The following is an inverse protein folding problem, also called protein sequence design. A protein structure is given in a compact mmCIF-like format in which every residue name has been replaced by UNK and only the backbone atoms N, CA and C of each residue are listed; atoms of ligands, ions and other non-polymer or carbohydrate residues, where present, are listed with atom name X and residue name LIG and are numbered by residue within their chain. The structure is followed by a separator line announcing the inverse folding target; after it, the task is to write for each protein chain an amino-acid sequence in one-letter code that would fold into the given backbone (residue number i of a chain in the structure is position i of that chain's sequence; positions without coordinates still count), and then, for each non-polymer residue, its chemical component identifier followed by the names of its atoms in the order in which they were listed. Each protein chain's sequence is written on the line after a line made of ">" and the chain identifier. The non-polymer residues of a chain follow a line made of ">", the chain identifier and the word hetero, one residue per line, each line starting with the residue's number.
data_IF_804137275061
#
_entry.id   IF_804137275061
#
_cell.length_a   1.000
_cell.length_b   1.000
_cell.length_c   1.000
_cell.angle_alpha   90.00
_cell.angle_beta   90.00
_cell.angle_gamma   90.00
#
_symmetry.space_group_name_H-M   'P 1'
#
loop_
_entity.id
_entity.type
_entity.pdbx_description
1 polymer ?
#
# COMPACT_ATOMS: atom_id res chain seq x y z
N UNK A 1 10.83 20.20 -15.29
CA UNK A 1 10.50 20.06 -13.85
C UNK A 1 9.23 20.28 -13.87
N UNK A 2 8.11 19.25 -14.01
CA UNK A 2 6.86 19.71 -13.73
C UNK A 2 6.04 18.89 -12.99
N UNK A 3 6.57 19.19 -11.83
CA UNK A 3 6.14 18.55 -10.15
C UNK A 3 5.31 18.95 -9.56
N UNK A 4 4.20 20.30 -9.71
CA UNK A 4 3.41 21.20 -8.59
C UNK A 4 2.38 21.77 -9.13
N UNK A 5 1.77 21.03 -10.54
CA UNK A 5 0.69 22.34 -11.25
C UNK A 5 -0.76 21.30 -11.34
N UNK A 6 -0.75 20.40 -10.44
CA UNK A 6 -2.25 19.60 -10.21
C UNK A 6 -2.81 19.16 -8.99
N UNK A 7 -4.23 20.51 -8.61
CA UNK A 7 -4.36 20.85 -7.92
C UNK A 7 -5.35 19.67 -7.03
N UNK A 8 -5.57 18.85 -7.90
CA UNK A 8 -6.32 17.48 -7.88
C UNK A 8 -5.30 16.48 -7.13
N UNK A 9 -4.50 16.15 -7.46
CA UNK A 9 -3.30 15.06 -6.59
C UNK A 9 -2.83 15.50 -4.96
N UNK A 10 -2.56 17.43 -4.86
CA UNK A 10 -2.36 17.51 -3.61
C UNK A 10 -3.37 17.91 -2.86
N UNK A 11 -4.63 18.03 -3.54
CA UNK A 11 -6.18 17.86 -3.03
C UNK A 11 -6.11 16.41 -2.08
N UNK A 12 -6.09 15.31 -2.94
CA UNK A 12 -6.42 13.70 -2.78
C UNK A 12 -5.49 13.33 -1.75
N UNK A 13 -3.99 14.19 -1.47
CA UNK A 13 -3.42 13.59 -0.36
C UNK A 13 -3.47 14.59 0.46
N UNK A 14 -3.91 15.87 0.53
CA UNK A 14 -4.23 16.33 1.82
C UNK A 14 -5.57 15.67 2.45
N UNK A 15 -6.54 15.47 1.24
CA UNK A 15 -7.89 14.35 1.79
C UNK A 15 -7.20 13.31 2.67
N UNK A 16 -6.71 12.44 1.99
CA UNK A 16 -6.15 11.50 2.78
C UNK A 16 -5.76 11.22 4.03
N UNK A 17 -4.37 12.67 4.19
CA UNK A 17 -4.09 12.79 5.69
C UNK A 17 -4.87 13.10 6.49
N UNK A 18 -5.95 14.07 6.12
CA UNK A 18 -6.89 14.42 7.23
C UNK A 18 -8.03 13.24 7.47
N UNK A 19 -8.29 12.33 7.05
CA UNK A 19 -8.66 11.33 7.41
C UNK A 19 -8.19 10.38 7.66
N UNK A 20 -6.69 10.21 8.03
CA UNK A 20 -5.64 8.92 8.14
C UNK A 20 -5.63 9.93 9.95
N UNK A 21 -5.42 11.19 10.30
CA UNK A 21 -5.67 11.92 11.44
C UNK A 21 -7.11 11.36 11.92
N UNK A 22 -8.33 11.89 11.66
CA UNK A 22 -9.10 11.47 12.35
C UNK A 22 -9.21 10.12 12.43
N UNK A 23 -8.85 9.23 12.16
CA UNK A 23 -9.35 7.79 12.24
C UNK A 23 -8.31 7.27 12.98
N UNK A 24 -7.10 7.75 13.00
CA UNK A 24 -6.33 7.25 14.73
C UNK A 24 -6.69 8.26 15.51
N UNK A 25 -7.06 9.66 15.80
CA UNK A 25 -7.61 10.30 17.13
C UNK A 25 -9.08 9.40 17.54
N UNK A 26 -9.84 8.63 16.69
CA UNK A 26 -10.82 8.24 16.93
C UNK A 26 -10.80 6.87 17.88
N UNK A 27 -9.92 6.03 17.07
CA UNK A 27 -9.48 5.05 17.40
C UNK A 27 -8.44 5.20 19.52
N UNK A 28 -7.23 6.10 18.85
CA UNK A 28 -6.97 6.93 20.32
C UNK A 28 -8.16 7.06 21.54
N UNK A 29 -9.14 8.00 20.95
CA UNK A 29 -10.46 8.08 21.64
C UNK A 29 -11.16 7.30 22.42
N UNK A 30 -11.57 6.23 21.40
CA UNK A 30 -12.43 4.94 21.89
C UNK A 30 -11.40 4.37 23.07
N UNK A 31 -10.52 4.04 22.68
CA UNK A 31 -9.74 2.85 23.66
C UNK A 31 -9.50 3.97 25.25
N UNK A 32 -9.30 4.99 25.35
CA UNK A 32 -9.64 5.95 26.32
C UNK A 32 -10.49 6.14 27.25
N UNK A 33 -11.82 6.30 26.07
CA UNK A 33 -13.17 6.12 26.90
C UNK A 33 -13.95 4.67 27.26
N UNK A 34 -13.10 3.90 26.40
CA UNK A 34 -13.59 2.29 27.20
C UNK A 34 -12.48 2.01 28.64
N UNK A 35 -11.56 2.56 29.09
CA UNK A 35 -10.66 2.80 29.58
C UNK A 35 -9.84 1.34 29.62
N UNK A 36 -9.43 0.99 28.47
CA UNK A 36 -8.22 0.21 27.92
C UNK A 36 -6.52 0.97 27.68
N UNK A 37 -6.44 0.92 29.31
CA UNK A 37 -5.09 1.58 29.13
C UNK A 37 -3.82 0.58 28.80
N UNK A 38 -3.00 1.13 28.04
CA UNK A 38 -1.74 0.39 27.31
C UNK A 38 -0.84 -0.60 28.29
N UNK A 39 -1.48 -1.70 28.71
CA UNK A 39 -0.65 -2.66 29.21
C UNK A 39 0.90 -2.43 29.70
N UNK A 40 1.40 -3.72 29.78
CA UNK A 40 2.93 -4.21 29.72
C UNK A 40 3.87 -2.91 29.30
N UNK A 41 3.42 -2.95 27.77
CA UNK A 41 4.71 -2.50 26.35
C UNK A 41 3.41 -0.82 26.50
N UNK A 42 2.80 -0.15 27.14
CA UNK A 42 2.36 1.09 26.81
C UNK A 42 1.50 0.93 25.53
N UNK A 43 1.81 1.87 24.93
CA UNK A 43 1.21 2.46 23.56
C UNK A 43 1.58 1.16 22.67
N UNK A 44 2.29 0.56 22.38
CA UNK A 44 2.39 -0.35 21.27
C UNK A 44 1.58 -1.04 20.65
N UNK A 45 0.58 -1.97 21.77
CA UNK A 45 -0.39 -2.49 21.29
C UNK A 45 -1.38 -1.89 20.15
N UNK A 46 -1.89 -0.42 20.98
CA UNK A 46 -2.82 0.43 20.29
C UNK A 46 -2.44 0.51 18.77
N UNK A 47 -1.17 0.61 18.26
CA UNK A 47 -0.63 1.01 17.43
C UNK A 47 -0.82 0.26 16.58
N UNK A 48 -0.49 -1.13 16.91
CA UNK A 48 -0.83 -2.40 15.82
C UNK A 48 -2.10 -2.58 15.69
N UNK A 49 -2.95 -2.34 16.75
CA UNK A 49 -4.61 -2.49 16.54
C UNK A 49 -5.15 -1.73 15.29
N UNK A 50 -4.51 -0.33 15.51
CA UNK A 50 -4.99 0.86 14.21
C UNK A 50 -4.78 -0.11 12.89
N UNK A 51 -3.83 -0.34 12.94
CA UNK A 51 -3.34 -1.38 11.49
C UNK A 51 -4.09 -2.03 11.37
N UNK A 52 -4.85 -3.34 12.53
CA UNK A 52 -5.54 -4.45 12.76
C UNK A 52 -6.98 -4.38 12.03
N UNK A 53 -7.49 -3.14 12.64
CA UNK A 53 -9.01 -3.61 12.56
C UNK A 53 -9.81 -3.86 11.93
N UNK A 54 -10.70 -4.72 11.59
CA UNK A 54 -11.61 -5.47 10.94
C UNK A 54 -12.82 -4.92 11.43
N UNK A 55 -13.62 -4.43 12.33
CA UNK A 55 -14.40 -4.61 12.68
C UNK A 55 -15.33 -3.37 12.89
N UNK A 56 -15.35 -2.09 12.54
CA UNK A 56 -16.16 -0.97 12.39
C UNK A 56 -16.41 -0.74 10.91
N UNK A 57 -17.39 -0.15 10.91
CA UNK A 57 -17.94 0.78 9.59
C UNK A 57 -17.10 1.83 8.73
N UNK A 58 -16.40 2.77 9.94
CA UNK A 58 -15.22 3.10 9.61
C UNK A 58 -14.04 2.83 9.01
N UNK A 59 -13.55 1.39 9.82
CA UNK A 59 -12.29 0.88 9.08
C UNK A 59 -12.66 0.50 7.25
N UNK A 60 -13.54 -0.38 7.09
CA UNK A 60 -13.87 -0.60 5.90
C UNK A 60 -14.16 0.58 5.15
N UNK A 61 -14.52 1.89 5.60
CA UNK A 61 -14.07 3.40 4.88
C UNK A 61 -13.16 3.78 4.20
N UNK A 62 -12.47 3.46 5.75
CA UNK A 62 -11.08 3.83 5.41
C UNK A 62 -9.73 2.63 4.53
N UNK A 63 -10.23 2.10 4.64
CA UNK A 63 -10.05 0.72 4.05
C UNK A 63 -10.36 1.39 2.10
N UNK A 64 -11.36 1.88 2.10
CA UNK A 64 -11.83 2.06 0.73
C UNK A 64 -11.20 3.10 0.12
N UNK A 65 -11.06 4.02 1.52
CA UNK A 65 -10.16 5.14 0.63
C UNK A 65 -8.88 5.31 0.58
N UNK A 66 -7.97 4.49 1.52
CA UNK A 66 -6.93 3.73 1.20
C UNK A 66 -6.20 3.02 0.31
N UNK A 67 -6.96 2.26 -0.54
CA UNK A 67 -7.13 1.52 -1.84
C UNK A 67 -7.62 2.83 -2.83
N UNK A 68 -8.42 3.41 -3.00
CA UNK A 68 -9.37 3.96 -4.06
C UNK A 68 -8.04 5.90 -4.64
N UNK A 69 -7.57 6.07 -3.32
CA UNK A 69 -7.13 6.99 -3.30
C UNK A 69 -5.32 7.42 -3.73
N UNK A 70 -4.69 6.34 -3.33
CA UNK A 70 -3.41 6.65 -4.50
C UNK A 70 -3.14 6.00 -5.65
N UNK A 71 -4.02 5.92 -6.37
CA UNK A 71 -3.92 6.18 -7.81
C UNK A 71 -4.41 7.41 -8.32
N UNK A 72 -4.96 8.18 -7.32
CA UNK A 72 -4.83 9.73 -7.76
C UNK A 72 -3.71 10.34 -7.22
N UNK A 73 -2.57 9.90 -6.60
CA UNK A 73 -1.54 11.08 -6.26
C UNK A 73 -0.82 11.21 -7.47
N UNK A 74 -0.14 9.86 -7.97
CA UNK A 74 0.95 10.66 -9.60
C UNK A 74 0.58 9.80 -10.91
N UNK A 75 0.16 8.58 -10.47
CA UNK A 75 -0.42 7.93 -11.69
C UNK A 75 -1.20 8.35 -12.58
N UNK A 76 -2.34 8.73 -12.33
CA UNK A 76 -3.48 8.97 -12.76
C UNK A 76 -3.61 10.31 -13.72
N UNK A 77 -1.82 11.47 -13.55
CA UNK A 77 -1.42 12.06 -14.88
C UNK A 77 -1.08 11.35 -15.59
N UNK A 78 -0.04 10.39 -15.34
CA UNK A 78 0.63 10.53 -16.51
C UNK A 78 -0.61 9.17 -17.27
N UNK A 79 -1.29 8.22 -17.03
CA UNK A 79 -2.33 7.82 -17.19
C UNK A 79 -3.77 8.57 -18.65
N UNK A 80 -4.10 9.68 -17.34
CA UNK A 80 -4.59 10.85 -18.28
C UNK A 80 -3.81 10.96 -19.38
N UNK A 81 -3.10 11.53 -19.40
CA UNK A 81 -1.62 11.94 -20.41
C UNK A 81 -1.78 10.91 -21.31
N UNK A 82 -1.18 9.62 -21.47
CA UNK A 82 -1.23 8.55 -22.33
C UNK A 82 -3.17 8.37 -22.66
N UNK A 83 -3.95 8.79 -21.91
CA UNK A 83 -5.42 8.39 -23.10
C UNK A 83 -5.54 9.51 -23.69
N UNK A 84 -5.26 10.98 -23.51
CA UNK A 84 -5.98 11.89 -24.13
C UNK A 84 -5.00 12.69 -24.91
N UNK A 85 -3.69 11.58 -25.43
CA UNK A 85 -2.78 12.08 -26.17
C UNK A 85 -2.18 13.49 -26.05
N UNK A 86 -2.38 14.22 -25.00
CA UNK A 86 -2.23 15.80 -25.00
C UNK A 86 -0.34 15.78 -25.05
N UNK A 87 0.51 15.14 -24.27
CA UNK A 87 2.01 14.86 -24.31
C UNK A 87 2.18 14.09 -25.87
N UNK A 88 1.43 13.23 -26.51
CA UNK A 88 2.05 12.82 -27.70
C UNK A 88 1.76 14.02 -29.00
N UNK A 89 0.88 14.91 -28.66
CA UNK A 89 1.13 15.92 -29.21
C UNK A 89 1.81 17.04 -29.11
N UNK A 90 2.28 17.45 -28.05
CA UNK A 90 3.29 18.21 -27.38
C UNK A 90 4.80 17.66 -27.66
N UNK A 91 4.90 16.78 -27.11
CA UNK A 91 6.42 16.01 -27.97
C UNK A 91 6.32 15.95 -28.93
N UNK A 92 5.40 15.33 -29.88
CA UNK A 92 5.40 15.20 -31.72
C UNK A 92 6.22 16.21 -32.00
N UNK A 93 5.45 17.57 -31.44
CA UNK A 93 6.01 19.06 -32.02
C UNK A 93 7.25 19.32 -31.87
N UNK A 94 7.86 18.75 -30.49
CA UNK A 94 9.07 19.10 -29.83
C UNK A 94 10.36 18.26 -30.14
N UNK A 95 9.81 17.15 -30.29
CA UNK A 95 11.42 16.51 -30.92
C UNK A 95 11.09 14.78 -31.73
N UNK A 96 11.47 14.60 -32.98
CA UNK A 96 11.41 13.56 -33.47
C UNK A 96 12.59 12.58 -33.01
N UNK A 97 11.94 11.49 -32.12
CA UNK A 97 12.68 10.50 -31.86
C UNK A 97 11.62 8.87 -31.07
N UNK A 98 11.69 8.07 -31.96
CA UNK A 98 11.21 7.44 -31.56
C UNK A 98 11.25 6.40 -30.53
N UNK A 99 11.54 7.16 -29.33
CA UNK A 99 12.55 6.29 -28.13
C UNK A 99 11.90 7.33 -27.05
N UNK A 100 10.94 7.86 -26.67
CA UNK A 100 10.83 8.87 -25.94
C UNK A 100 9.74 8.34 -24.85
N UNK A 101 8.75 7.14 -25.11
CA UNK A 101 8.26 6.40 -24.27
C UNK A 101 8.79 5.83 -22.82
N UNK A 102 9.47 5.35 -23.64
CA UNK A 102 10.43 4.26 -22.07
C UNK A 102 10.98 4.69 -21.39
N UNK A 103 11.85 6.20 -21.61
CA UNK A 103 12.93 6.75 -19.89
C UNK A 103 11.80 7.48 -19.26
N UNK A 104 10.83 8.16 -20.09
CA UNK A 104 9.83 8.63 -19.38
C UNK A 104 8.83 7.95 -18.39
N UNK A 105 8.32 6.76 -19.32
CA UNK A 105 7.62 6.05 -18.17
C UNK A 105 8.50 5.40 -17.25
N UNK A 106 9.30 4.83 -17.22
CA UNK A 106 10.13 4.00 -16.09
C UNK A 106 10.89 5.37 -14.95
N UNK A 107 10.47 7.12 -15.58
CA UNK A 107 10.82 7.94 -14.46
C UNK A 107 9.50 8.31 -13.61
N UNK A 108 8.40 8.17 -14.35
CA UNK A 108 7.25 8.19 -13.84
C UNK A 108 6.51 6.83 -12.85
N UNK A 109 6.82 5.86 -12.99
CA UNK A 109 7.14 4.45 -12.38
C UNK A 109 8.29 4.93 -11.05
N UNK A 110 8.90 5.13 -11.48
CA UNK A 110 10.12 5.29 -10.14
C UNK A 110 9.18 6.47 -9.28
N UNK A 111 9.12 7.67 -9.55
CA UNK A 111 8.27 8.81 -8.97
C UNK A 111 7.29 7.86 -8.14
N UNK A 112 6.15 7.70 -8.60
CA UNK A 112 5.10 6.78 -8.18
C UNK A 112 5.52 6.04 -6.68
N UNK A 113 6.68 5.15 -7.23
CA UNK A 113 6.84 4.50 -5.83
C UNK A 113 6.96 5.10 -5.20
N UNK A 114 8.45 6.18 -5.37
CA UNK A 114 8.83 7.04 -4.12
C UNK A 114 7.91 7.63 -3.24
N UNK A 115 6.93 8.31 -4.24
CA UNK A 115 5.76 8.78 -3.33
C UNK A 115 5.04 8.15 -2.67
N UNK A 116 4.64 7.13 -2.92
CA UNK A 116 3.65 6.10 -2.18
C UNK A 116 4.36 5.59 -0.82
N UNK A 117 5.61 5.28 -1.53
CA UNK A 117 6.25 4.49 -0.09
C UNK A 117 6.51 5.84 1.03
N UNK A 118 6.68 7.10 0.44
CA UNK A 118 6.65 8.18 1.34
C UNK A 118 5.46 8.92 2.34
N UNK A 119 4.52 8.96 1.45
CA UNK A 119 3.04 8.73 2.16
C UNK A 119 3.03 7.95 3.75
N UNK A 120 2.79 7.01 2.71
CA UNK A 120 2.64 5.44 3.75
C UNK A 120 4.01 5.32 4.71
N UNK A 121 4.69 6.01 4.51
CA UNK A 121 6.09 5.86 5.74
C UNK A 121 5.87 7.07 6.65
N UNK A 122 5.32 8.10 5.73
CA UNK A 122 5.32 9.31 7.00
C UNK A 122 3.84 9.16 7.99
N UNK A 123 2.85 7.94 7.32
CA UNK A 123 1.29 7.79 8.14
C UNK A 123 2.15 7.22 9.52
N UNK A 124 2.84 6.15 8.98
CA UNK A 124 3.46 5.24 9.87
C UNK A 124 3.99 5.73 10.94
N UNK A 125 4.80 6.85 10.76
CA UNK A 125 5.61 7.63 11.55
C UNK A 125 4.60 8.60 12.40
N UNK A 126 3.63 9.32 11.63
CA UNK A 126 2.86 9.99 12.26
C UNK A 126 1.58 9.16 13.53
N UNK A 127 1.50 7.86 13.00
CA UNK A 127 0.60 7.35 14.10
C UNK A 127 1.40 6.79 15.12
N UNK A 128 2.95 6.35 15.00
CA UNK A 128 3.52 6.33 15.76
C UNK A 128 3.88 7.23 16.87
N UNK A 129 4.28 8.62 16.62
CA UNK A 129 3.89 9.67 17.40
C UNK A 129 2.61 9.97 17.79
N UNK A 130 1.06 9.78 17.57
CA UNK A 130 0.25 10.11 18.34
C UNK A 130 0.04 9.21 19.18
N UNK A 131 0.23 7.78 18.89
CA UNK A 131 -0.04 6.94 19.80
C UNK A 131 0.58 7.72 21.13
N UNK A 132 2.32 7.62 21.19
CA UNK A 132 2.87 7.71 22.00
C UNK A 132 2.81 8.73 22.62
N UNK A 133 1.83 10.13 22.13
CA UNK A 133 1.84 11.29 22.79
C UNK A 133 0.33 11.67 23.70
N UNK A 134 -0.70 10.96 22.40
CA UNK A 134 -2.07 11.14 23.30
C UNK A 134 -2.17 10.04 24.05
N UNK A 135 -1.76 8.51 23.56
CA UNK A 135 -2.43 7.30 24.49
C UNK A 135 -1.71 7.13 25.83
N UNK A 136 -0.29 6.20 25.50
CA UNK A 136 0.40 6.11 26.10
C UNK A 136 2.33 5.70 25.46
N UNK A 137 2.65 6.26 26.41
CA UNK A 137 4.29 6.30 25.78
C UNK A 137 4.71 4.70 25.45
N UNK A 138 5.74 4.38 24.34
CA UNK A 138 5.63 3.05 23.86
C UNK A 138 7.36 2.43 25.19
N UNK A 139 6.86 1.13 25.36
CA UNK A 139 7.59 0.64 26.66
C UNK A 139 8.09 -0.33 25.86
N UNK A 140 9.57 -0.54 25.12
CA UNK A 140 9.68 -1.57 24.93
C UNK A 140 10.75 -2.39 25.51
N UNK A 141 10.23 -3.96 25.40
CA UNK A 141 10.74 -5.07 26.00
C UNK A 141 11.25 -5.95 24.65
N UNK A 142 12.62 -6.37 25.16
CA UNK A 142 13.15 -7.36 24.51
C UNK A 142 12.48 -8.94 23.92
N UNK A 143 11.40 -9.06 24.77
CA UNK A 143 10.99 -10.56 24.48
C UNK A 143 9.41 -10.14 24.79
N UNK A 144 8.57 -9.39 23.80
CA UNK A 144 7.23 -8.98 24.18
C UNK A 144 6.54 -9.88 23.99
N UNK A 145 5.77 -10.31 25.33
CA UNK A 145 4.79 -11.04 25.75
C UNK A 145 3.12 -10.96 24.48
N UNK A 146 2.93 -9.27 24.55
CA UNK A 146 2.19 -9.01 23.42
C UNK A 146 1.93 -9.16 21.96
N UNK A 147 3.05 -9.37 21.49
CA UNK A 147 3.39 -9.96 20.13
C UNK A 147 3.45 -11.46 19.98
N UNK A 148 3.99 -12.05 21.19
CA UNK A 148 4.12 -13.78 20.84
C UNK A 148 2.39 -14.08 20.73
N UNK A 149 1.30 -13.54 21.95
CA UNK A 149 0.26 -14.12 21.72
C UNK A 149 -1.43 -13.09 20.95
N UNK A 150 -0.60 -11.92 20.39
CA UNK A 150 -1.68 -10.65 19.52
C UNK A 150 -1.18 -11.13 18.26
N UNK A 151 -0.19 -10.98 17.75
CA UNK A 151 0.06 -11.51 16.36
C UNK A 151 -0.28 -12.90 15.88
N UNK A 152 -0.47 -12.71 14.69
CA UNK A 152 -0.25 -14.27 13.90
C UNK A 152 1.13 -14.56 13.96
N UNK A 153 1.85 -13.64 13.11
CA UNK A 153 3.00 -13.83 13.03
C UNK A 153 4.28 -12.68 13.22
N UNK A 154 4.96 -12.60 13.68
CA UNK A 154 6.14 -10.83 13.91
C UNK A 154 7.45 -11.07 13.09
N UNK A 155 7.80 -9.85 12.93
CA UNK A 155 9.45 -9.92 12.26
C UNK A 155 10.18 -10.22 13.15
N UNK A 156 10.21 -10.22 14.27
CA UNK A 156 10.90 -9.97 15.59
C UNK A 156 10.03 -10.52 17.15
N UNK A 157 10.82 -10.75 18.49
CA UNK A 157 10.19 -10.85 19.32
C UNK A 157 10.45 -9.63 20.27
N UNK A 158 11.24 -8.94 19.81
CA UNK A 158 11.87 -7.57 20.37
C UNK A 158 10.76 -6.53 20.14
N UNK A 159 10.41 -5.99 20.42
CA UNK A 159 9.13 -4.93 20.52
C UNK A 159 9.92 -3.86 19.42
N UNK A 160 10.95 -2.67 19.92
CA UNK A 160 11.77 -2.25 18.81
C UNK A 160 11.76 -2.13 17.83
N UNK A 161 12.45 -3.59 17.82
CA UNK A 161 12.17 -4.03 16.39
C UNK A 161 11.10 -4.39 15.18
N UNK A 162 10.35 -5.20 16.48
CA UNK A 162 9.19 -5.51 15.31
C UNK A 162 8.59 -4.26 14.71
N UNK A 163 8.88 -3.27 15.78
CA UNK A 163 7.79 -1.63 15.46
C UNK A 163 8.91 -0.74 14.33
N UNK A 164 9.99 -0.91 14.30
CA UNK A 164 10.84 -0.28 12.97
C UNK A 164 10.74 -1.45 11.62
N UNK A 165 10.46 -2.66 12.02
CA UNK A 165 9.86 -3.33 10.71
C UNK A 165 9.12 -2.79 9.95
N UNK A 166 8.28 -3.08 11.21
CA UNK A 166 6.60 -2.87 10.44
C UNK A 166 6.32 -1.02 10.32
N UNK A 167 6.83 0.04 10.49
CA UNK A 167 6.99 1.25 10.08
C UNK A 167 7.73 0.79 8.25
N UNK A 168 8.52 0.07 8.08
CA UNK A 168 9.49 0.33 6.70
C UNK A 168 9.25 -0.54 5.87
N UNK A 169 8.02 -1.67 6.26
CA UNK A 169 7.80 -2.80 5.18
C UNK A 169 6.57 -2.85 5.15
N UNK A 170 5.61 -1.91 5.96
CA UNK A 170 4.12 -1.81 5.59
C UNK A 170 4.52 -0.79 4.07
N UNK A 171 4.80 0.46 4.22
CA UNK A 171 4.59 1.46 3.20
C UNK A 171 5.47 0.54 1.67
N UNK A 172 6.43 -0.16 1.97
CA UNK A 172 6.93 -0.86 1.14
C UNK A 172 6.16 -1.67 0.21
N UNK A 173 5.45 -2.37 1.04
CA UNK A 173 4.09 -3.44 0.68
C UNK A 173 3.13 -2.66 -0.66
N UNK A 174 3.09 -1.61 -0.18
CA UNK A 174 2.00 -0.42 -0.84
C UNK A 174 2.75 0.02 -2.14
N UNK A 175 3.42 0.23 -2.11
CA UNK A 175 4.52 1.02 -2.99
C UNK A 175 4.65 -0.21 -3.65
N UNK A 176 4.71 -1.24 -3.60
CA UNK A 176 4.41 -2.87 -4.44
C UNK A 176 3.15 -2.50 -5.02
N UNK A 177 2.45 -2.86 -4.55
CA UNK A 177 1.18 -3.10 -4.62
C UNK A 177 0.22 -1.59 -5.66
N UNK A 178 0.68 -0.36 -5.40
CA UNK A 178 0.36 0.70 -6.42
C UNK A 178 1.31 0.62 -7.81
N UNK A 179 1.98 0.25 -7.79
CA UNK A 179 3.34 -0.40 -8.80
C UNK A 179 2.69 -1.16 -10.10
N UNK A 180 2.14 -2.13 -8.91
CA UNK A 180 1.32 -2.94 -10.16
C UNK A 180 0.35 -2.30 -10.49
N UNK A 181 -0.83 -1.73 -9.69
CA UNK A 181 -1.83 -1.14 -10.18
C UNK A 181 -1.44 -0.05 -11.24
N UNK A 182 -0.53 0.63 -11.21
CA UNK A 182 0.16 1.81 -11.94
C UNK A 182 0.15 1.05 -13.25
N UNK A 183 0.60 0.05 -13.54
CA UNK A 183 1.27 -1.27 -14.60
C UNK A 183 -0.11 -1.66 -15.36
N UNK A 184 -1.14 -1.95 -14.50
CA UNK A 184 -2.72 -2.49 -15.25
C UNK A 184 -2.88 -1.06 -15.90
N UNK A 185 -3.05 0.17 -15.46
CA UNK A 185 -3.30 1.51 -15.43
C UNK A 185 -2.90 1.77 -17.04
N UNK A 186 -1.91 1.58 -17.48
CA UNK A 186 -1.16 1.32 -18.72
C UNK A 186 -2.13 1.22 -19.67
N UNK A 187 -2.81 -0.22 -19.60
CA UNK A 187 -3.54 -1.15 -20.73
C UNK A 187 -5.13 -0.79 -20.63
N UNK A 188 -5.40 0.39 -19.69
CA UNK A 188 -7.07 0.56 -19.66
C UNK A 188 -7.12 1.77 -20.83
N UNK A 189 -7.77 1.66 -21.09
CA UNK A 189 -8.81 2.53 -22.39
C UNK A 189 -9.17 3.98 -21.65
N UNK A 190 -9.91 3.83 -20.32
CA UNK A 190 -11.05 4.96 -19.95
C UNK A 190 -10.20 5.18 -18.74
N UNK A 191 -9.41 6.95 -18.57
CA UNK A 191 -9.35 7.20 -17.42
C UNK A 191 -10.20 6.24 -16.19
N UNK A 192 -11.58 6.95 -16.26
CA UNK A 192 -12.33 6.94 -15.11
C UNK A 192 -12.78 5.16 -14.61
N UNK A 193 -12.10 3.95 -14.97
CA UNK A 193 -12.22 2.90 -14.76
C UNK A 193 -10.57 2.91 -14.02
N UNK A 194 -9.51 3.41 -14.43
CA UNK A 194 -8.59 3.89 -13.64
C UNK A 194 -8.56 4.10 -12.15
N UNK A 195 -9.39 4.72 -11.88
CA UNK A 195 -9.46 5.76 -10.41
C UNK A 195 -9.81 4.20 -9.47
N UNK A 196 -11.01 3.35 -9.92
CA UNK A 196 -11.30 2.55 -9.24
C UNK A 196 -10.23 1.32 -9.35
N UNK A 197 -9.14 0.78 -10.07
CA UNK A 197 -8.95 0.34 -10.15
C UNK A 197 -7.81 -0.41 -8.52
N UNK A 198 -7.28 0.60 -8.42
CA UNK A 198 -6.82 -0.28 -7.15
C UNK A 198 -7.63 -0.74 -6.20
N UNK A 199 -8.99 -0.27 -5.74
CA UNK A 199 -9.96 -0.91 -5.08
C UNK A 199 -10.30 -2.84 -5.77
N UNK A 200 -10.57 -2.35 -7.12
CA UNK A 200 -10.91 -3.60 -7.75
C UNK A 200 -9.70 -4.65 -7.54
N UNK A 201 -8.23 -4.53 -7.72
CA UNK A 201 -7.31 -5.30 -7.74
C UNK A 201 -7.49 -6.05 -6.45
N UNK A 202 -7.45 -5.72 -5.48
CA UNK A 202 -7.82 -5.90 -4.21
C UNK A 202 -9.04 -6.51 -3.83
N UNK A 203 -10.03 -6.14 -4.57
CA UNK A 203 -10.93 -7.53 -4.10
C UNK A 203 -11.23 -8.80 -4.65
N UNK A 204 -10.32 -8.47 -6.18
CA UNK A 204 -10.06 -9.40 -6.94
C UNK A 204 -8.75 -10.39 -6.65
N UNK A 205 -7.68 -9.36 -5.81
CA UNK A 205 -6.66 -10.62 -5.07
C UNK A 205 -7.34 -11.30 -3.82
N UNK A 206 -8.34 -10.71 -3.45
CA UNK A 206 -8.68 -11.36 -2.08
C UNK A 206 -10.32 -12.58 -2.33
N UNK A 207 -10.36 -12.88 -3.42
CA UNK A 207 -11.03 -13.33 -3.82
C UNK A 207 -10.54 -14.66 -5.04
N UNK A 208 -9.74 -14.21 -5.13
CA UNK A 208 -8.68 -15.23 -5.86
C UNK A 208 -7.43 -15.61 -4.35
N UNK A 209 -7.28 -15.60 -3.99
CA UNK A 209 -6.35 -15.57 -2.57
C UNK A 209 -7.36 -16.79 -2.04
N UNK A 210 -8.47 -16.80 -1.77
CA UNK A 210 -9.67 -17.63 -0.98
C UNK A 210 -9.72 -18.85 -1.71
N UNK A 211 -10.12 -18.51 -2.95
CA UNK A 211 -10.37 -20.22 -4.00
C UNK A 211 -9.21 -20.87 -3.87
N UNK A 212 -7.86 -20.51 -4.16
CA UNK A 212 -6.35 -20.71 -4.46
C UNK A 212 -5.99 -21.42 -3.04
N UNK A 213 -6.17 -20.48 -1.99
CA UNK A 213 -5.79 -20.66 -0.33
C UNK A 213 -6.15 -22.11 -0.33
N UNK A 214 -7.66 -22.65 -0.24
CA UNK A 214 -7.95 -24.17 0.17
C UNK A 214 -7.53 -24.76 -0.72
N UNK A 215 -6.49 -24.93 -1.84
CA UNK A 215 -5.61 -25.89 -2.33
C UNK A 215 -4.06 -25.65 -1.78
N UNK A 216 -3.34 -24.47 -1.63
CA UNK A 216 -2.58 -24.49 -1.59
C UNK A 216 -2.47 -23.05 -0.85
N UNK A 217 -2.07 -23.16 0.73
CA UNK A 217 -1.76 -22.15 1.57
C UNK A 217 -0.70 -20.81 1.07
N UNK A 218 0.65 -21.68 0.54
CA UNK A 218 1.29 -20.87 0.20
C UNK A 218 1.44 -19.83 -0.98
N UNK A 219 0.78 -20.80 -1.90
CA UNK A 219 0.02 -19.76 -3.01
C UNK A 219 -0.64 -18.83 -3.13
N UNK A 220 -1.66 -18.99 -2.03
CA UNK A 220 -2.80 -18.05 -1.58
C UNK A 220 -2.28 -16.85 -0.97
N UNK A 221 -1.29 -17.26 0.22
CA UNK A 221 -0.44 -16.09 0.37
C UNK A 221 0.01 -14.87 0.12
N UNK A 222 0.79 -15.58 -1.45
CA UNK A 222 1.82 -14.88 -2.30
C UNK A 222 0.59 -14.23 -2.99
N UNK A 223 -0.53 -14.47 -3.44
CA UNK A 223 -1.66 -13.65 -3.83
C UNK A 223 -2.41 -12.80 -3.66
N UNK A 224 -2.76 -12.32 -1.89
CA UNK A 224 -3.21 -11.82 -1.31
C UNK A 224 -2.65 -10.98 -0.89
N UNK A 225 -3.05 -9.89 -1.29
CA UNK A 225 -2.60 -8.42 -1.10
C UNK A 225 -2.33 -7.66 0.42
N UNK A 226 -3.02 -8.28 1.05
CA UNK A 226 -2.92 -8.35 2.82
C UNK A 226 -1.40 -8.65 3.19
N UNK A 227 -1.59 -10.31 3.04
CA UNK A 227 0.15 -10.72 3.42
C UNK A 227 1.29 -9.73 2.97
N UNK A 228 0.77 -8.31 1.89
CA UNK A 228 1.58 -7.33 1.08
C UNK A 228 2.03 -6.46 2.18
N UNK A 229 1.01 -5.66 2.07
CA UNK A 229 0.60 -4.64 3.11
C UNK A 229 0.23 -4.35 4.21
N UNK A 230 -0.04 -6.30 5.25
CA UNK A 230 -0.07 -6.49 6.48
C UNK A 230 0.16 -7.58 6.94
N UNK A 231 1.68 -7.57 6.83
CA UNK A 231 2.70 -9.13 6.57
C UNK A 231 2.55 -9.09 8.22
N UNK A 232 2.31 -10.59 8.61
CA UNK A 232 2.09 -11.42 9.92
C UNK A 232 0.71 -11.08 10.54
N UNK A 233 -0.38 -10.24 9.77
CA UNK A 233 -1.37 -9.49 10.52
C UNK A 233 -2.69 -10.27 10.02
N UNK A 234 -2.55 -10.79 8.67
CA UNK A 234 -3.51 -11.87 8.36
C UNK A 234 -3.63 -12.96 8.26
N UNK A 235 -5.08 -13.61 8.84
CA UNK A 235 -5.47 -15.28 8.08
C UNK A 235 -5.86 -15.63 7.13
N UNK A 236 -5.46 -16.27 6.41
CA UNK A 236 -5.92 -16.96 5.08
C UNK A 236 -6.93 -17.80 5.42
N UNK A 237 -7.98 -18.44 5.47
CA UNK A 237 -8.92 -18.97 5.91
C UNK A 237 -8.62 -19.63 7.10
N UNK A 238 -8.89 -18.90 7.83
CA UNK A 238 -7.99 -19.32 9.41
C UNK A 238 -7.10 -20.21 9.67
N UNK A 239 -6.34 -20.53 8.71
CA UNK A 239 -4.60 -21.01 8.85
C UNK A 239 -3.84 -20.20 8.87
N UNK A 240 -2.56 -20.29 9.61
CA UNK A 240 -1.18 -19.62 9.64
C UNK A 240 -0.14 -20.24 8.76
N UNK A 241 0.44 -19.65 8.23
CA UNK A 241 1.58 -20.54 7.73
C UNK A 241 2.58 -20.46 9.16
N UNK A 242 3.45 -21.50 9.31
CA UNK A 242 4.04 -21.67 10.16
C UNK A 242 5.61 -20.79 10.20
N UNK A 243 5.77 -19.83 9.53
CA UNK A 243 6.37 -19.12 8.69
C UNK A 243 6.83 -17.30 9.29
N UNK A 244 8.08 -16.82 9.37
CA UNK A 244 8.20 -15.38 10.27
C UNK A 244 7.33 -14.82 9.29
N UNK A 245 6.68 -13.93 9.38
CA UNK A 245 6.22 -12.22 8.93
C UNK A 245 6.73 -11.91 7.41
N UNK A 246 8.60 -12.04 8.01
CA UNK A 246 9.36 -12.07 6.55
C UNK A 246 8.99 -12.70 5.29
N UNK A 247 8.68 -13.73 5.35
CA UNK A 247 8.41 -15.03 4.54
C UNK A 247 7.08 -14.91 4.18
N UNK A 248 6.03 -14.38 4.81
CA UNK A 248 4.64 -13.97 4.27
C UNK A 248 4.98 -12.84 3.59
N UNK A 249 5.70 -11.71 3.63
CA UNK A 249 5.80 -10.60 3.44
C UNK A 249 6.83 -10.65 2.13
N UNK A 250 7.61 -11.72 1.96
CA UNK A 250 8.80 -11.77 0.40
C UNK A 250 7.77 -12.51 -0.47
N UNK A 251 7.41 -13.37 -0.21
CA UNK A 251 6.21 -14.13 -1.32
C UNK A 251 5.65 -13.31 -2.53
N UNK A 252 4.66 -12.71 -1.74
CA UNK A 252 3.59 -11.64 -2.32
C UNK A 252 4.23 -10.27 -2.86
N UNK A 253 5.36 -9.77 -2.18
CA UNK A 253 6.87 -8.72 -3.16
C UNK A 253 7.12 -9.30 -3.99
N UNK A 254 8.05 -11.09 -4.16
CA UNK A 254 8.30 -11.31 -5.27
C UNK A 254 6.84 -11.12 -6.26
N UNK A 255 5.76 -11.58 -6.05
CA UNK A 255 5.14 -11.94 -6.74
C UNK A 255 4.59 -10.91 -8.33
N UNK A 256 3.99 -9.96 -6.83
CA UNK A 256 3.58 -8.49 -7.56
C UNK A 256 4.63 -7.52 -8.25
N UNK A 257 5.76 -7.83 -7.52
CA UNK A 257 7.14 -7.37 -8.77
C UNK A 257 7.60 -7.51 -10.04
N UNK A 258 7.12 -8.88 -9.92
CA UNK A 258 7.78 -9.57 -11.49
C UNK A 258 6.36 -9.87 -12.04
N UNK A 259 4.97 -9.27 -11.40
CA UNK A 259 4.00 -9.02 -12.30
C UNK A 259 4.01 -8.16 -12.84
N UNK A 260 4.28 -6.84 -12.23
CA UNK A 260 4.53 -5.74 -12.60
C UNK A 260 5.00 -5.58 -13.26
N UNK A 261 6.59 -5.95 -13.35
CA UNK A 261 7.75 -5.88 -14.40
C UNK A 261 7.46 -6.39 -15.57
N UNK A 262 6.64 -7.89 -15.90
CA UNK A 262 5.97 -8.35 -16.95
C UNK A 262 5.18 -7.44 -17.89
N UNK A 263 4.42 -6.86 -16.87
CA UNK A 263 2.95 -6.36 -17.69
C UNK A 263 3.71 -4.82 -18.11
N UNK A 264 5.01 -4.01 -17.65
CA UNK A 264 5.61 -3.13 -18.15
C UNK A 264 6.60 -3.48 -19.53
N UNK A 265 7.10 -5.01 -19.24
CA UNK A 265 7.44 -5.43 -20.33
C UNK A 265 6.77 -5.51 -21.59
N UNK A 266 5.38 -5.62 -21.41
CA UNK A 266 4.61 -6.48 -22.33
C UNK A 266 4.08 -4.82 -23.18
N UNK A 267 4.01 -4.05 -22.43
CA UNK A 267 3.51 -2.68 -22.39
C UNK A 267 4.27 -2.25 -23.71
N UNK A 268 5.59 -2.24 -23.53
CA UNK A 268 7.00 -1.83 -23.85
C UNK A 268 7.04 -2.08 -25.67
N UNK A 269 6.83 -3.42 -25.18
CA UNK A 269 6.41 -4.15 -26.90
C UNK A 269 5.78 -3.97 -27.42
N UNK A 270 4.54 -3.46 -27.11
CA UNK A 270 3.24 -2.79 -27.92
C UNK A 270 3.79 -1.78 -27.89
N UNK A 271 4.08 -1.11 -27.44
CA UNK A 271 4.32 0.28 -27.89
C UNK A 271 5.23 0.78 -29.15
N UNK A 272 6.44 -0.03 -29.14
CA UNK A 272 7.64 -0.49 -30.18
C UNK A 272 6.49 -0.75 -31.57
N UNK A 273 5.65 -1.80 -31.40
CA UNK A 273 4.90 -2.53 -32.46
C UNK A 273 3.87 -1.59 -33.27
N UNK A 274 3.38 -0.53 -32.10
CA UNK A 274 2.48 0.78 -32.64
C UNK A 274 3.26 1.71 -33.22
N UNK A 275 4.52 2.07 -32.87
CA UNK A 275 5.41 3.18 -33.94
C UNK A 275 5.42 4.00 -33.32
N UNK A 276 5.81 3.97 -31.81
CA UNK A 276 5.26 4.56 -30.53
C UNK A 276 6.80 4.55 -29.82
#
# INVERSE_FOLDING_TARGET
>A
MVFYKNKWSMFSIIFYWILSIVMILNYIHYHLSTGHFGGAEGGIPLFYEIIFSSIQILDAVYGFVAFMIPPLFFSHECIRQRITHCDYLQSVRLRHKKTFFSPLLLRQFKTNFIIIYFVFFVKMVLQAIMVHIFYSPFIFEENSSYLTWSFTINFSTNSFVNLICTIVIIPLGYAIFYSFVFSVGLFLKRYIIYLCSGLLLVIISLLLAMVIGGISPIIGYSICVLSLIQPGMYTLLAETISHSAWVIFVYPAIFYSLLTILLLIIRRKMDLKEGY
#
